data_IF_052891486385
#
_entry.id   IF_052891486385
#
_cell.length_a   1.000
_cell.length_b   1.000
_cell.length_c   1.000
_cell.angle_alpha   90.00
_cell.angle_beta   90.00
_cell.angle_gamma   90.00
#
_symmetry.space_group_name_H-M   'P 1'
#
loop_
_entity.id
_entity.type
_entity.pdbx_description
1 polymer ?
#
# COMPACT_ATOMS: atom_id res chain seq x y z
N UNK A 1 7.31 32.22 21.16
CA UNK A 1 5.51 31.52 20.72
C UNK A 1 5.34 31.70 19.48
N UNK A 2 5.55 30.25 18.89
CA UNK A 2 4.73 30.15 17.53
C UNK A 2 3.71 29.05 17.85
N UNK A 3 2.68 29.38 16.83
CA UNK A 3 1.75 28.35 17.66
C UNK A 3 1.59 27.36 16.30
N UNK A 4 1.69 25.93 17.64
CA UNK A 4 1.38 24.80 17.21
C UNK A 4 0.15 24.66 15.78
N UNK A 5 -0.09 24.62 14.73
CA UNK A 5 -0.85 24.28 13.94
C UNK A 5 -1.16 23.19 14.07
N UNK A 6 -2.10 22.23 14.88
CA UNK A 6 -2.64 20.76 14.79
C UNK A 6 -2.73 20.48 13.28
N UNK A 7 -2.50 20.55 12.29
CA UNK A 7 -2.55 19.63 10.88
C UNK A 7 -3.41 17.95 11.22
N UNK A 8 -4.66 18.68 11.40
CA UNK A 8 -5.92 17.53 11.77
C UNK A 8 -5.97 16.98 10.34
N UNK A 9 -5.04 16.29 9.85
CA UNK A 9 -5.12 15.13 8.52
C UNK A 9 -6.49 14.22 8.82
N UNK A 10 -7.29 14.46 7.62
CA UNK A 10 -8.46 13.60 7.41
C UNK A 10 -7.73 12.04 7.40
N UNK A 11 -8.34 11.29 8.37
CA UNK A 11 -8.12 10.00 9.07
C UNK A 11 -8.31 8.82 7.21
N UNK A 12 -7.24 7.84 7.36
CA UNK A 12 -7.65 7.05 6.22
C UNK A 12 -8.88 6.72 6.41
N UNK A 13 -10.20 6.29 5.48
CA UNK A 13 -11.24 5.57 5.45
C UNK A 13 -10.92 3.90 5.38
N UNK A 14 -11.18 3.11 6.59
CA UNK A 14 -11.36 1.42 5.85
C UNK A 14 -11.84 1.30 4.50
N UNK A 15 -11.62 0.25 3.97
CA UNK A 15 -12.48 -0.11 2.74
C UNK A 15 -12.15 0.59 1.75
N UNK A 16 -11.15 1.77 1.49
CA UNK A 16 -10.72 2.33 0.52
C UNK A 16 -9.56 2.04 -0.17
N UNK A 17 -9.24 2.18 -1.44
CA UNK A 17 -7.74 2.50 -2.06
C UNK A 17 -7.45 4.51 -2.16
N UNK A 18 -6.03 4.04 -2.10
CA UNK A 18 -5.52 5.62 -1.92
C UNK A 18 -4.32 5.52 -3.11
N UNK A 19 -4.38 7.08 -3.53
CA UNK A 19 -2.98 6.85 -4.60
C UNK A 19 -1.53 8.01 -3.68
N UNK A 20 -0.74 7.56 -4.01
CA UNK A 20 0.41 8.45 -3.37
C UNK A 20 0.98 8.88 -4.86
N UNK A 21 1.35 10.04 -5.24
CA UNK A 21 2.41 10.32 -6.83
C UNK A 21 3.19 11.10 -6.34
N UNK A 22 4.25 11.13 -7.29
CA UNK A 22 5.56 11.30 -6.65
C UNK A 22 6.47 10.92 -5.46
N UNK A 23 6.85 9.79 -5.28
CA UNK A 23 7.09 9.04 -4.22
C UNK A 23 8.25 9.46 -3.20
N UNK A 24 9.05 9.92 -3.48
CA UNK A 24 10.76 10.25 -3.45
C UNK A 24 11.25 9.95 -2.68
N UNK A 25 10.41 9.94 -0.84
CA UNK A 25 10.96 9.58 0.20
C UNK A 25 9.70 9.10 1.02
N UNK A 26 8.43 8.85 0.49
CA UNK A 26 7.24 9.16 0.96
C UNK A 26 6.98 7.82 1.84
N UNK A 27 7.23 6.91 1.16
CA UNK A 27 7.12 5.42 1.33
C UNK A 27 7.21 5.06 2.72
N UNK A 28 9.11 5.21 2.63
CA UNK A 28 9.43 4.30 4.41
C UNK A 28 8.66 5.00 4.99
N UNK A 29 8.83 6.41 5.14
CA UNK A 29 7.90 7.45 6.28
C UNK A 29 6.62 7.15 6.51
N UNK A 30 5.33 6.75 5.46
CA UNK A 30 4.30 6.01 5.90
C UNK A 30 4.40 4.93 6.33
N UNK A 31 5.60 4.13 5.87
CA UNK A 31 4.97 2.53 6.58
C UNK A 31 5.43 2.57 8.26
N UNK A 32 6.58 3.27 8.39
CA UNK A 32 6.98 3.85 9.94
C UNK A 32 5.99 4.03 10.26
N UNK A 33 5.57 4.91 10.24
CA UNK A 33 4.05 5.65 10.50
C UNK A 33 2.75 4.31 11.06
N UNK A 34 2.55 3.70 9.77
CA UNK A 34 1.49 2.71 10.11
C UNK A 34 2.01 1.73 11.51
N UNK A 35 3.68 1.24 11.53
CA UNK A 35 3.94 0.80 12.77
C UNK A 35 3.91 1.62 13.91
N UNK A 36 4.31 2.58 14.07
CA UNK A 36 4.03 3.93 15.21
C UNK A 36 2.70 3.85 16.04
N UNK A 37 1.55 3.60 14.74
CA UNK A 37 0.43 3.37 14.59
C UNK A 37 -0.21 2.15 15.26
N UNK A 38 0.90 0.73 15.36
CA UNK A 38 0.55 -0.69 15.09
C UNK A 38 -0.59 -1.05 14.67
N UNK A 39 -0.86 -0.43 13.26
CA UNK A 39 -1.50 -1.06 12.27
C UNK A 39 -0.37 -1.99 11.85
N UNK A 40 -1.18 -3.02 11.15
CA UNK A 40 -0.12 -4.62 10.57
C UNK A 40 0.06 -3.60 9.04
N UNK A 41 1.13 -4.43 8.43
CA UNK A 41 1.07 -3.65 7.03
C UNK A 41 1.73 -5.25 5.97
N UNK A 42 1.31 -4.55 5.20
CA UNK A 42 2.00 -6.19 3.90
C UNK A 42 3.13 -4.55 3.16
N UNK A 43 3.68 -4.65 2.94
CA UNK A 43 4.88 -3.33 1.55
C UNK A 43 5.18 -4.68 1.33
N UNK A 44 4.85 -4.54 -0.30
CA UNK A 44 5.18 -5.28 -1.48
C UNK A 44 5.87 -3.90 -2.68
N UNK A 45 7.30 -4.26 -2.40
CA UNK A 45 8.29 -3.26 -2.76
C UNK A 45 9.63 -4.14 -3.75
N UNK A 46 9.92 -3.62 -4.67
CA UNK A 46 11.41 -4.12 -5.51
C UNK A 46 12.29 -4.15 -4.92
N UNK A 47 12.42 -2.86 -4.10
CA UNK A 47 13.98 -2.29 -3.83
C UNK A 47 13.79 -3.41 -2.33
N UNK A 48 15.34 -3.62 -1.83
CA UNK A 48 15.80 -4.23 -1.05
C UNK A 48 15.45 -3.20 0.56
N UNK A 49 14.48 -3.40 1.35
CA UNK A 49 14.71 -2.48 2.68
C UNK A 49 16.03 -2.62 3.43
N UNK A 50 16.49 -1.34 3.56
CA UNK A 50 17.49 -1.16 4.35
C UNK A 50 17.88 -1.68 6.12
N UNK A 51 16.43 -1.53 6.36
CA UNK A 51 16.13 -1.76 7.70
C UNK A 51 14.78 -2.57 7.83
N UNK A 52 14.69 -3.54 9.23
CA UNK A 52 13.46 -4.01 9.09
C UNK A 52 12.47 -2.84 9.72
N UNK A 53 11.57 -3.13 9.05
CA UNK A 53 10.47 -2.36 9.63
C UNK A 53 9.50 -3.21 10.27
N UNK A 54 9.74 -2.99 12.15
CA UNK A 54 8.64 -3.56 12.91
C UNK A 54 7.16 -3.52 12.68
N UNK A 55 6.74 -4.31 13.07
CA UNK A 55 4.59 -4.26 13.03
C UNK A 55 4.45 -4.46 11.52
N UNK A 56 5.18 -5.00 10.86
CA UNK A 56 4.97 -5.15 9.27
C UNK A 56 5.40 -6.37 8.85
N UNK A 57 4.86 -6.83 7.63
CA UNK A 57 5.42 -7.96 6.59
C UNK A 57 5.77 -7.48 5.65
N UNK A 58 7.05 -7.60 5.09
CA UNK A 58 7.45 -7.08 3.58
C UNK A 58 7.89 -8.21 2.41
N UNK A 59 7.09 -8.40 1.82
CA UNK A 59 6.67 -9.19 0.36
C UNK A 59 7.94 -8.41 -0.64
N UNK A 60 9.12 -8.56 -1.08
CA UNK A 60 10.04 -8.37 -2.18
C UNK A 60 9.55 -9.06 -3.29
N UNK A 61 9.03 -8.03 -4.55
CA UNK A 61 8.87 -8.28 -5.42
C UNK A 61 9.71 -8.44 -6.47
N UNK A 62 10.37 -9.27 -6.80
CA UNK A 62 11.51 -9.27 -7.82
C UNK A 62 11.69 -10.44 -8.38
N UNK A 63 12.50 -10.57 -8.94
CA UNK A 63 12.95 -11.65 -10.28
C UNK A 63 13.87 -12.80 -9.47
N UNK A 64 14.83 -12.43 -8.40
CA UNK A 64 15.47 -13.16 -7.53
C UNK A 64 14.60 -14.16 -6.49
N UNK A 65 15.04 -15.21 -6.62
CA UNK A 65 14.87 -16.74 -5.92
C UNK A 65 15.28 -15.76 -4.22
N UNK A 66 14.20 -16.25 -3.85
CA UNK A 66 14.81 -16.27 -2.38
C UNK A 66 12.93 -15.84 -1.47
N UNK A 67 13.35 -16.23 0.14
CA UNK A 67 12.24 -16.46 1.18
C UNK A 67 12.17 -14.84 1.29
N UNK A 68 10.76 -14.60 1.21
CA UNK A 68 10.53 -13.87 0.98
C UNK A 68 10.32 -12.80 -0.17
N UNK A 69 10.48 -13.32 -1.61
CA UNK A 69 10.54 -12.77 -2.20
C UNK A 69 9.24 -13.79 -3.78
N UNK A 70 8.35 -12.73 -4.23
CA UNK A 70 7.74 -13.03 -5.13
C UNK A 70 7.99 -12.38 -6.69
N UNK A 71 7.83 -13.02 -7.50
CA UNK A 71 7.85 -12.95 -9.18
C UNK A 71 7.36 -11.75 -9.45
N UNK A 72 7.26 -10.76 -10.11
CA UNK A 72 6.21 -9.83 -11.11
C UNK A 72 5.86 -10.07 -11.76
N UNK A 73 5.95 -11.55 -12.35
CA UNK A 73 5.01 -12.45 -13.31
C UNK A 73 3.98 -13.04 -12.64
N UNK A 74 4.63 -13.47 -11.40
CA UNK A 74 3.41 -14.24 -10.93
C UNK A 74 2.34 -13.21 -9.81
N UNK A 75 1.51 -12.37 -10.13
CA UNK A 75 0.69 -11.58 -10.20
C UNK A 75 -0.49 -12.70 -8.79
N UNK A 76 -0.80 -13.65 -9.16
CA UNK A 76 -1.69 -14.31 -8.50
C UNK A 76 -0.55 -14.99 -6.88
N UNK A 77 0.26 -15.44 -6.79
CA UNK A 77 0.96 -15.61 -5.60
C UNK A 77 0.89 -14.27 -4.83
N UNK A 78 1.58 -13.26 -5.41
CA UNK A 78 1.25 -11.75 -5.04
C UNK A 78 0.19 -11.05 -4.02
N UNK A 79 -0.96 -11.45 -5.09
CA UNK A 79 -2.29 -11.24 -4.39
C UNK A 79 -2.25 -12.23 -3.26
N UNK A 80 -2.17 -13.73 -3.34
CA UNK A 80 -1.47 -14.47 -2.48
C UNK A 80 -1.21 -14.50 -1.32
N UNK A 81 -0.18 -13.72 -0.87
CA UNK A 81 0.30 -13.13 -0.27
C UNK A 81 -0.54 -12.02 0.42
N UNK A 82 -1.18 -11.18 -0.39
CA UNK A 82 -1.97 -10.08 0.37
C UNK A 82 -3.09 -10.64 0.82
N UNK A 83 -4.05 -11.54 0.51
CA UNK A 83 -5.07 -12.67 1.45
C UNK A 83 -4.56 -13.29 2.83
N UNK A 84 -3.40 -13.92 2.56
CA UNK A 84 -2.44 -14.88 3.51
C UNK A 84 -2.46 -13.70 4.61
N UNK A 85 -1.87 -12.56 4.65
CA UNK A 85 -1.30 -10.99 5.49
C UNK A 85 -2.58 -10.94 6.17
N UNK A 86 -3.76 -10.51 5.21
CA UNK A 86 -5.48 -10.60 6.10
C UNK A 86 -5.54 -11.43 6.66
N UNK A 87 -5.65 -12.66 6.84
CA UNK A 87 -6.20 -13.91 7.67
C UNK A 87 -5.04 -14.60 8.42
N UNK A 88 -3.64 -14.14 8.61
CA UNK A 88 -3.48 -13.93 9.59
C UNK A 88 -3.56 -12.82 10.68
N UNK A 89 -2.82 -11.17 10.58
CA UNK A 89 -2.80 -10.54 10.95
C UNK A 89 -4.11 -9.14 11.11
N UNK A 90 -5.25 -9.83 10.37
CA UNK A 90 -6.60 -9.43 10.38
C UNK A 90 -6.52 -8.01 9.52
N UNK A 91 -7.55 -7.15 9.51
CA UNK A 91 -7.26 -5.98 8.96
C UNK A 91 -6.11 -4.71 9.21
N UNK A 92 -5.68 -4.88 7.99
CA UNK A 92 -4.20 -3.65 8.18
C UNK A 92 -4.49 -2.71 6.81
N UNK A 93 -3.35 -2.55 6.14
CA UNK A 93 -2.60 -1.71 5.33
C UNK A 93 -1.96 -2.75 4.16
N UNK A 94 -2.64 -2.84 2.97
CA UNK A 94 -1.71 -3.00 1.82
C UNK A 94 -0.87 -2.15 1.16
N UNK A 95 0.42 -1.98 1.25
CA UNK A 95 1.70 -0.81 0.65
C UNK A 95 2.00 -1.73 -0.60
N UNK A 96 1.45 -0.89 -1.69
CA UNK A 96 2.20 -1.26 -2.88
C UNK A 96 3.32 0.24 -3.44
N UNK A 97 4.42 -0.12 -3.79
CA UNK A 97 5.47 0.77 -4.23
C UNK A 97 6.03 0.25 -5.71
N UNK A 98 5.61 -0.97 -5.92
CA UNK A 98 6.68 -2.00 -7.17
C UNK A 98 6.23 -1.53 -8.39
N UNK A 99 4.80 -0.89 -8.60
CA UNK A 99 4.44 -1.14 -9.58
C UNK A 99 5.00 -0.73 -11.31
N UNK A 100 6.73 -0.26 -11.37
CA UNK A 100 7.38 -0.36 -12.69
C UNK A 100 8.07 -1.63 -12.83
N UNK A 101 8.51 -2.76 -12.01
CA UNK A 101 8.66 -3.94 -12.18
C UNK A 101 7.54 -4.86 -12.60
N UNK A 102 6.45 -4.67 -11.77
CA UNK A 102 5.45 -5.20 -12.36
C UNK A 102 4.78 -4.84 -13.33
N UNK A 103 4.89 -3.83 -14.06
CA UNK A 103 4.05 -3.78 -15.54
C UNK A 103 5.28 -4.30 -16.52
N UNK A 104 6.53 -3.51 -16.39
CA UNK A 104 8.01 -4.11 -17.15
C UNK A 104 7.54 -5.95 -17.32
N UNK A 105 7.15 -6.60 -16.27
CA UNK A 105 6.83 -7.87 -16.50
C UNK A 105 5.61 -8.82 -17.31
N UNK A 106 4.69 -8.03 -16.57
CA UNK A 106 3.18 -8.32 -16.57
C UNK A 106 2.07 -7.75 -17.62
N UNK A 107 2.54 -6.53 -17.92
CA UNK A 107 2.06 -6.13 -18.60
C UNK A 107 0.89 -4.87 -18.07
N UNK A 108 0.79 -3.61 -18.71
CA UNK A 108 0.04 -2.69 -18.58
C UNK A 108 -1.64 -2.94 -17.46
N UNK A 109 -2.20 -4.05 -18.55
CA UNK A 109 -3.83 -4.13 -18.65
C UNK A 109 -3.61 -5.05 -17.17
N UNK A 110 -2.90 -6.02 -17.39
CA UNK A 110 -2.87 -7.39 -16.36
C UNK A 110 -2.26 -6.52 -14.50
N UNK A 111 -1.17 -5.60 -14.21
CA UNK A 111 -1.37 -4.93 -13.84
C UNK A 111 -2.23 -4.01 -12.81
N UNK A 112 -3.30 -3.47 -13.80
CA UNK A 112 -4.23 -2.83 -14.21
C UNK A 112 -5.46 -3.56 -12.94
N UNK A 113 -5.63 -5.04 -13.46
CA UNK A 113 -6.89 -5.73 -13.00
C UNK A 113 -6.18 -6.23 -11.83
N UNK A 114 -4.96 -6.46 -11.44
CA UNK A 114 -4.23 -6.97 -10.52
C UNK A 114 -4.28 -5.67 -9.03
N UNK A 115 -4.23 -4.21 -9.49
CA UNK A 115 -4.31 -3.72 -8.51
C UNK A 115 -5.90 -3.56 -8.02
N UNK A 116 -6.64 -3.24 -8.88
CA UNK A 116 -8.33 -3.62 -8.79
C UNK A 116 -8.69 -4.63 -8.10
N UNK A 117 -8.37 -6.37 -8.13
CA UNK A 117 -8.44 -6.98 -7.25
C UNK A 117 -7.90 -7.35 -5.93
N UNK A 118 -6.57 -5.68 -5.57
CA UNK A 118 -5.93 -5.65 -4.37
C UNK A 118 -7.49 -4.71 -3.54
N UNK A 119 -8.02 -3.79 -4.28
CA UNK A 119 -8.72 -2.68 -4.21
C UNK A 119 -9.85 -3.49 -3.26
N UNK A 120 -10.13 -4.58 -4.29
CA UNK A 120 -11.62 -5.22 -4.20
C UNK A 120 -11.54 -5.66 -2.71
N UNK A 121 -10.08 -6.61 -2.38
CA UNK A 121 -9.87 -6.90 -1.01
C UNK A 121 -9.78 -6.90 -0.10
N UNK A 122 -9.40 -5.62 -0.47
CA UNK A 122 -9.06 -4.54 0.73
C UNK A 122 -10.63 -3.69 1.55
N UNK A 123 -11.40 -3.49 0.22
CA UNK A 123 -12.34 -3.36 0.42
C UNK A 123 -13.89 -4.69 1.28
N UNK A 124 -14.03 -5.47 0.87
CA UNK A 124 -14.05 -6.63 1.83
C UNK A 124 -13.55 -6.83 3.40
N UNK A 125 -12.65 -6.68 3.26
CA UNK A 125 -11.82 -6.96 4.95
C UNK A 125 -11.48 -5.31 6.24
N UNK A 126 -12.22 -4.37 5.27
CA UNK A 126 -12.25 -3.08 6.48
C UNK A 126 -10.57 -2.83 6.28
N UNK A 127 -9.75 -2.97 5.32
CA UNK A 127 -8.39 -2.46 5.29
C UNK A 127 -8.09 -1.51 4.29
N UNK A 128 -7.00 -1.22 4.12
CA UNK A 128 -6.25 -0.02 3.47
C UNK A 128 -5.40 -0.33 2.59
N UNK A 129 -5.81 -0.24 1.11
CA UNK A 129 -4.69 -0.08 -0.27
C UNK A 129 -4.08 1.57 -0.12
N UNK A 130 -2.94 1.20 -0.66
CA UNK A 130 -2.18 2.17 -0.65
C UNK A 130 -0.99 1.74 -2.00
N UNK A 131 -0.85 2.97 -2.83
CA UNK A 131 -0.42 2.51 -3.85
C UNK A 131 0.73 4.13 -4.20
N UNK A 132 1.93 3.76 -3.89
CA UNK A 132 2.87 4.70 -4.62
C UNK A 132 3.28 4.70 -6.08
N UNK A 133 3.26 5.74 -6.98
CA UNK A 133 2.95 6.00 -8.04
C UNK A 133 4.00 6.73 -9.02
N UNK A 134 5.40 6.62 -9.59
CA UNK A 134 5.89 7.78 -10.41
C UNK A 134 5.42 8.55 -11.47
N UNK A 135 4.72 9.34 -11.76
CA UNK A 135 4.10 9.54 -13.20
C UNK A 135 4.69 9.66 -14.24
N UNK A 136 6.18 9.92 -14.29
CA UNK A 136 7.54 10.22 -14.68
C UNK A 136 7.75 9.06 -15.45
N UNK A 137 7.78 7.82 -14.86
CA UNK A 137 8.14 6.91 -15.71
C UNK A 137 7.06 5.70 -16.20
N UNK A 138 5.45 5.68 -15.69
CA UNK A 138 4.59 5.55 -15.72
C UNK A 138 3.76 5.69 -17.14
N UNK A 139 3.04 4.52 -17.80
CA UNK A 139 2.36 4.83 -18.78
C UNK A 139 1.02 6.26 -18.19
N UNK A 140 0.59 6.93 -19.17
CA UNK A 140 -0.52 8.21 -19.02
C UNK A 140 -1.58 7.20 -18.15
N UNK A 141 -1.95 6.63 -19.41
CA UNK A 141 -3.17 5.60 -19.31
C UNK A 141 -3.62 5.28 -17.93
N UNK A 142 -2.60 4.27 -17.03
CA UNK A 142 -2.44 3.78 -15.74
C UNK A 142 -2.44 4.72 -14.83
N UNK A 143 -1.51 5.97 -15.05
CA UNK A 143 -1.92 6.89 -13.91
C UNK A 143 -3.45 7.33 -13.88
N UNK A 144 -4.05 7.91 -15.04
CA UNK A 144 -5.76 8.56 -15.43
C UNK A 144 -6.18 7.54 -14.79
N UNK A 145 -5.94 6.01 -14.79
CA UNK A 145 -7.04 5.08 -14.50
C UNK A 145 -6.69 4.93 -13.03
N UNK A 146 -5.50 4.67 -11.99
CA UNK A 146 -5.60 5.19 -10.76
C UNK A 146 -5.67 6.54 -10.40
N UNK A 147 -5.44 7.43 -10.90
CA UNK A 147 -6.81 8.61 -10.10
C UNK A 147 -7.57 8.58 -10.37
N UNK A 148 -8.99 7.50 -10.87
CA UNK A 148 -10.02 7.45 -11.36
C UNK A 148 -10.83 6.52 -10.06
N UNK A 149 -9.55 5.38 -9.93
CA UNK A 149 -10.53 4.65 -9.09
C UNK A 149 -9.86 4.59 -7.50
N UNK A 150 -8.77 5.43 -7.58
CA UNK A 150 -8.07 5.22 -5.79
C UNK A 150 -8.10 7.16 -5.62
N UNK A 151 -9.26 7.30 -4.06
CA UNK A 151 -8.68 8.32 -3.55
C UNK A 151 -7.69 8.74 -3.48
N UNK A 152 -7.08 10.34 -3.81
CA UNK A 152 -5.93 10.99 -3.14
C UNK A 152 -5.19 10.67 -1.90
N UNK A 153 -3.87 10.01 -1.58
CA UNK A 153 -3.41 9.98 -0.33
C UNK A 153 -2.89 11.33 0.42
N UNK A 154 -3.46 11.56 1.63
CA UNK A 154 -3.58 13.00 2.29
C UNK A 154 -2.10 13.17 2.34
N UNK A 155 -1.29 14.11 1.88
CA UNK A 155 -0.18 14.53 2.56
C UNK A 155 0.60 14.55 4.26
N UNK A 156 -0.73 14.25 5.35
CA UNK A 156 -0.47 14.38 6.44
C UNK A 156 -1.29 13.27 6.91
N UNK A 157 -2.17 12.16 6.23
CA UNK A 157 -2.80 11.36 6.76
C UNK A 157 -2.24 10.49 7.78
N UNK A 158 -3.24 10.31 8.47
CA UNK A 158 -3.40 9.53 10.29
C UNK A 158 -4.05 8.02 9.74
N UNK A 159 -3.82 6.96 9.93
CA UNK A 159 -4.57 5.56 9.97
C UNK A 159 -5.78 6.02 10.79
N UNK A 160 -7.36 6.08 10.58
CA UNK A 160 -8.29 6.33 11.58
C UNK A 160 -7.89 5.01 12.70
N UNK A 161 -7.95 5.70 13.80
CA UNK A 161 -7.98 4.90 15.32
C UNK A 161 -9.01 3.93 14.70
N UNK A 162 -8.83 2.83 14.97
CA UNK A 162 -10.85 1.57 15.80
C UNK A 162 -11.13 2.92 16.41
N UNK A 163 -12.37 3.00 15.91
CA UNK A 163 -13.71 3.34 16.64
C UNK A 163 -13.59 2.44 17.65
N UNK A 164 -13.20 2.96 18.99
CA UNK A 164 -13.60 2.04 20.27
C UNK A 164 -15.34 1.93 20.15
N UNK A 165 -15.62 0.82 20.02
CA UNK A 165 -17.20 1.18 20.36
C UNK A 165 -17.05 0.91 21.87
N UNK A 166 -17.51 1.87 22.57
CA UNK A 166 -17.77 2.42 23.64
C UNK A 166 -18.85 0.68 24.23
N UNK A 167 -18.21 0.16 24.91
CA UNK A 167 -18.68 -0.78 26.12
C UNK A 167 -18.90 -0.35 26.82
N UNK A 168 -20.45 0.16 27.94
CA UNK A 168 -20.74 0.99 28.38
C UNK A 168 -20.59 -0.42 29.82
#
# INVERSE_FOLDING_TARGET
>A
MHKGGVSIAPPLKRGLGYLALDPDDTVLSFVRFLAAARTPFLWMTSDQPRATVDGGDVLRVTTLRGIGNADPRRLKDIRAAATTFFDERGPGALVLDCLAPLVLHSGVERVLRFVDDLHEETAMRNAFLVVFANPSGMNRRMIAWLERELDALPRDAEPAGVEDHLVV
#
